data_IF_019906742321
#
_entry.id   IF_019906742321
#
_cell.length_a   1.000
_cell.length_b   1.000
_cell.length_c   1.000
_cell.angle_alpha   90.00
_cell.angle_beta   90.00
_cell.angle_gamma   90.00
#
_symmetry.space_group_name_H-M   'P 1'
#
loop_
_entity.id
_entity.type
_entity.pdbx_description
1 polymer ?
#
# COMPACT_ATOMS: atom_id res chain seq x y z
N UNK A 1 9.50 8.20 -6.78
CA UNK A 1 8.94 7.55 -5.77
C UNK A 1 8.46 6.20 -5.72
N UNK A 2 7.82 5.58 -4.89
CA UNK A 2 7.65 3.99 -4.36
C UNK A 2 6.02 4.08 -4.81
N UNK A 3 5.61 3.53 -5.62
CA UNK A 3 3.93 3.76 -6.05
C UNK A 3 2.92 3.14 -5.04
N UNK A 4 3.58 1.87 -4.54
CA UNK A 4 2.93 0.58 -3.86
C UNK A 4 3.64 1.02 -2.57
N UNK A 5 2.93 0.05 -1.54
CA UNK A 5 3.58 -0.12 0.16
C UNK A 5 2.80 -0.98 0.47
N UNK A 6 3.56 -1.81 1.24
CA UNK A 6 3.01 -3.42 2.35
C UNK A 6 3.23 -2.54 3.45
N UNK A 7 1.75 -2.69 4.11
CA UNK A 7 1.84 -2.56 5.75
C UNK A 7 2.00 -4.09 6.43
N UNK A 8 2.90 -3.86 7.25
CA UNK A 8 3.60 -5.59 8.04
C UNK A 8 3.24 -4.93 9.46
N UNK A 9 2.51 -6.01 10.23
CA UNK A 9 2.34 -5.81 11.55
C UNK A 9 2.17 -7.24 11.94
N UNK A 10 3.25 -8.01 12.39
CA UNK A 10 3.70 -8.83 13.93
C UNK A 10 2.96 -9.20 14.70
N UNK A 11 2.52 -8.08 15.35
CA UNK A 11 1.39 -8.43 16.53
C UNK A 11 0.52 -8.53 16.03
N UNK A 12 -0.22 -8.00 15.25
CA UNK A 12 -1.84 -8.54 14.71
C UNK A 12 -1.74 -9.67 13.06
N UNK A 13 -0.71 -10.05 13.37
CA UNK A 13 -0.31 -11.34 11.99
C UNK A 13 -0.85 -10.97 10.56
N UNK A 14 -0.50 -9.46 10.31
CA UNK A 14 -1.42 -8.71 9.08
C UNK A 14 -0.25 -8.56 8.24
N UNK A 15 -0.52 -8.39 6.97
CA UNK A 15 -0.14 -7.20 5.67
C UNK A 15 -1.33 -7.15 5.20
N UNK A 16 -1.24 -5.79 4.70
CA UNK A 16 -1.74 -4.86 3.77
C UNK A 16 -0.84 -3.91 2.92
N UNK A 17 -1.29 -4.32 1.20
CA UNK A 17 -1.18 -3.66 0.43
C UNK A 17 -1.72 -2.20 0.29
N UNK A 18 -1.33 -1.28 -0.10
CA UNK A 18 -1.62 -0.10 -0.63
C UNK A 18 -0.54 0.93 -1.47
N UNK A 19 -1.88 1.51 -1.75
CA UNK A 19 -1.25 2.82 -2.80
C UNK A 19 -0.49 3.85 -2.19
N UNK A 20 0.41 4.31 -2.26
CA UNK A 20 1.12 5.28 -1.15
C UNK A 20 0.39 6.87 -1.21
N UNK A 21 -0.12 7.17 -2.19
CA UNK A 21 -1.44 8.29 -2.30
C UNK A 21 -2.73 8.10 -1.31
N UNK A 22 -2.84 6.92 -0.87
CA UNK A 22 -3.88 6.36 0.00
C UNK A 22 -3.63 6.78 1.43
N UNK A 23 -4.77 7.57 1.90
CA UNK A 23 -4.68 8.34 3.07
C UNK A 23 -4.24 7.73 4.23
N UNK A 24 -4.34 6.12 4.21
CA UNK A 24 -4.13 5.23 5.23
C UNK A 24 -2.76 5.09 5.06
N UNK A 25 -2.21 5.24 3.47
CA UNK A 25 -0.79 5.06 3.73
C UNK A 25 0.48 5.82 3.88
N UNK A 26 -0.69 7.19 3.42
CA UNK A 26 0.26 8.54 3.11
C UNK A 26 1.86 7.95 3.02
N UNK A 27 2.34 7.47 1.83
CA UNK A 27 3.84 7.51 1.31
C UNK A 27 4.63 6.19 2.49
N UNK A 28 3.82 5.47 3.24
CA UNK A 28 4.15 4.84 4.15
C UNK A 28 4.71 5.83 5.82
N UNK A 29 3.77 6.98 5.92
CA UNK A 29 3.40 7.07 6.83
C UNK A 29 2.19 6.90 8.05
N UNK A 30 1.61 6.19 7.62
CA UNK A 30 0.19 5.85 8.35
C UNK A 30 -0.61 6.77 8.61
N UNK A 31 -1.98 6.27 8.71
CA UNK A 31 -3.46 7.39 9.35
C UNK A 31 -2.97 8.56 10.77
N UNK A 32 -1.61 7.78 11.24
CA UNK A 32 -1.65 8.84 12.35
C UNK A 32 0.08 9.65 12.31
N UNK A 33 0.77 9.25 12.31
CA UNK A 33 2.21 9.57 12.27
C UNK A 33 3.02 8.90 12.91
N UNK A 34 2.33 7.25 13.29
CA UNK A 34 2.90 6.75 14.46
C UNK A 34 4.29 6.18 13.91
N UNK A 35 4.88 6.54 15.25
CA UNK A 35 6.46 6.17 14.89
C UNK A 35 6.45 4.90 14.71
N UNK A 36 6.91 4.23 13.27
CA UNK A 36 7.38 3.20 13.36
C UNK A 36 8.53 2.82 13.98
N UNK A 37 9.15 1.79 14.53
CA UNK A 37 10.06 1.76 15.50
C UNK A 37 10.97 1.18 14.81
N UNK A 38 12.02 1.60 14.29
CA UNK A 38 13.19 0.34 13.69
C UNK A 38 13.33 -1.05 14.26
N UNK A 39 13.00 -2.21 13.47
CA UNK A 39 12.51 -3.66 14.29
C UNK A 39 11.55 -4.07 15.25
N UNK A 40 10.60 -2.66 15.03
CA UNK A 40 8.99 -2.59 15.68
C UNK A 40 8.33 -4.02 14.78
N UNK A 41 7.16 -4.21 15.75
CA UNK A 41 6.29 -4.93 15.03
C UNK A 41 5.40 -4.14 13.64
N UNK A 42 5.67 -3.08 13.76
CA UNK A 42 5.33 -2.31 12.61
C UNK A 42 5.58 -1.82 11.55
N UNK A 43 6.12 -2.38 10.34
CA UNK A 43 6.50 -1.79 9.15
C UNK A 43 5.85 -1.53 7.75
N UNK A 44 6.50 -0.14 7.63
CA UNK A 44 6.17 -0.44 5.69
C UNK A 44 6.69 -0.17 4.67
N UNK A 45 6.85 -1.29 3.93
CA UNK A 45 7.74 -1.55 3.18
C UNK A 45 7.43 -0.89 1.43
N UNK A 46 8.34 -0.33 0.51
CA UNK A 46 8.04 0.57 -0.61
C UNK A 46 8.27 -0.13 -1.59
N UNK A 47 7.36 -0.49 -2.94
CA UNK A 47 7.53 -0.98 -4.07
C UNK A 47 7.23 -0.06 -5.20
N UNK A 48 7.67 -0.34 -6.54
CA UNK A 48 7.32 0.38 -7.46
C UNK A 48 6.24 -0.65 -8.60
N UNK A 49 5.93 -1.74 -8.18
CA UNK A 49 5.11 -2.31 -8.73
C UNK A 49 4.08 -3.17 -7.90
N UNK A 50 2.88 -3.65 -8.28
CA UNK A 50 1.78 -4.31 -7.57
C UNK A 50 1.91 -5.80 -7.32
N UNK A 51 3.10 -6.29 -8.53
CA UNK A 51 3.39 -7.83 -8.67
C UNK A 51 4.45 -8.37 -7.15
N UNK A 52 5.82 -7.13 -7.24
CA UNK A 52 6.53 -7.43 -6.69
C UNK A 52 6.28 -6.70 -4.99
N UNK A 53 5.69 -6.15 -4.83
CA UNK A 53 4.77 -5.93 -3.18
C UNK A 53 3.65 -7.22 -3.07
N UNK A 54 3.55 -7.91 -3.95
CA UNK A 54 2.37 -9.05 -3.52
C UNK A 54 3.12 -10.06 -3.52
N UNK A 55 4.54 -10.31 -4.21
CA UNK A 55 5.17 -10.98 -3.83
C UNK A 55 5.84 -11.17 -2.86
N UNK A 56 6.49 -10.26 -2.48
CA UNK A 56 7.30 -9.78 -1.08
C UNK A 56 6.05 -9.90 0.13
N UNK A 57 4.76 -9.46 -0.36
CA UNK A 57 4.14 -9.87 1.28
C UNK A 57 3.41 -11.40 0.99
N UNK A 58 4.04 -12.12 -0.02
CA UNK A 58 3.91 -14.04 0.10
C UNK A 58 4.31 -14.63 1.16
N UNK A 59 5.94 -14.14 1.11
CA UNK A 59 7.07 -14.71 1.59
C UNK A 59 6.64 -14.53 3.12
N UNK A 60 5.90 -13.54 3.76
CA UNK A 60 5.45 -13.24 5.24
C UNK A 60 4.68 -14.35 5.49
N UNK A 61 4.71 -14.91 6.92
CA UNK A 61 4.24 -15.92 7.34
C UNK A 61 2.75 -15.68 8.13
N UNK A 62 1.95 -14.20 7.64
CA UNK A 62 1.10 -14.25 8.32
C UNK A 62 -0.04 -14.78 7.59
N UNK A 63 -1.04 -14.85 8.49
CA UNK A 63 -2.46 -15.39 8.18
C UNK A 63 -3.45 -14.29 7.75
N UNK A 64 -3.22 -13.22 7.56
CA UNK A 64 -4.28 -12.12 7.56
C UNK A 64 -3.52 -10.97 6.33
N UNK A 65 -3.34 -11.60 5.24
CA UNK A 65 -2.75 -10.47 4.23
C UNK A 65 -3.71 -10.61 2.87
N UNK A 66 -3.98 -8.91 2.60
CA UNK A 66 -5.01 -8.68 1.29
C UNK A 66 -4.16 -7.32 0.94
N UNK A 67 -5.41 -7.03 -0.35
CA UNK A 67 -4.99 -5.83 -0.55
C UNK A 67 -5.95 -4.35 0.33
N UNK A 68 -5.27 -3.64 0.50
CA UNK A 68 -6.47 -2.27 1.17
C UNK A 68 -7.30 -1.79 0.02
N UNK A 69 -8.63 -2.02 0.87
CA UNK A 69 -9.84 -2.46 0.23
C UNK A 69 -10.27 -0.85 -0.31
N UNK A 70 -9.49 -0.23 0.27
CA UNK A 70 -9.83 1.49 0.16
C UNK A 70 -9.55 1.96 -0.79
N UNK A 71 -7.70 1.79 -1.41
CA UNK A 71 -6.93 2.16 -2.53
C UNK A 71 -6.95 1.19 -3.42
N UNK A 72 -7.29 0.09 -3.37
CA UNK A 72 -7.29 -1.19 -4.09
C UNK A 72 -8.31 -1.97 -4.54
N UNK A 73 -9.61 -1.37 -3.86
CA UNK A 73 -10.90 -1.91 -4.27
C UNK A 73 -11.50 -1.82 -5.51
N UNK A 74 -10.67 -0.94 -6.43
CA UNK A 74 -11.17 -1.16 -8.00
C UNK A 74 -9.37 -2.20 -8.73
N UNK A 75 -8.85 -2.32 -8.26
CA UNK A 75 -7.74 -2.91 -8.84
C UNK A 75 -8.06 -4.70 -9.16
N UNK A 76 -8.85 -4.68 -8.53
CA UNK A 76 -9.13 -6.47 -8.69
C UNK A 76 -10.73 -6.84 -9.30
N UNK A 77 -10.77 -6.03 -9.88
CA UNK A 77 -12.56 -6.12 -10.86
C UNK A 77 -11.30 -5.43 -12.56
N UNK A 78 -10.35 -5.18 -12.45
CA UNK A 78 -9.54 -4.88 -14.38
C UNK A 78 -10.13 -4.07 -14.82
N UNK A 79 -10.09 -2.46 -14.08
CA UNK A 79 -10.38 -1.34 -13.69
C UNK A 79 -9.05 -0.48 -13.23
N UNK A 80 -7.85 -0.27 -14.18
CA UNK A 80 -6.57 -0.14 -13.47
C UNK A 80 -7.51 1.41 -12.00
N UNK A 81 -6.39 1.31 -11.17
CA UNK A 81 -6.88 2.03 -9.76
C UNK A 81 -6.50 3.25 -10.07
N UNK A 82 -7.57 4.30 -10.19
CA UNK A 82 -7.87 5.37 -9.87
C UNK A 82 -6.54 6.08 -10.23
N UNK A 83 -5.73 6.78 -11.06
CA UNK A 83 -4.43 7.89 -11.11
C UNK A 83 -5.18 8.65 -10.85
N UNK A 84 -4.23 8.99 -9.80
CA UNK A 84 -4.18 10.63 -9.21
C UNK A 84 -4.38 11.40 -10.61
N UNK A 85 -5.49 12.71 -10.56
CA UNK A 85 -5.51 13.11 -11.88
C UNK A 85 -4.40 13.57 -12.50
N UNK A 86 -4.57 12.90 -13.89
CA UNK A 86 -3.58 14.02 -14.80
C UNK A 86 -4.85 15.06 -15.09
N UNK A 87 -4.42 16.13 -13.91
CA UNK A 87 -5.72 17.86 -14.36
C UNK A 87 -3.95 17.98 -15.48
N UNK A 88 -4.14 18.46 -16.36
CA UNK A 88 -4.28 19.83 -17.17
C UNK A 88 -4.70 20.11 -18.38
N UNK A 89 -5.77 20.86 -18.83
CA UNK A 89 -6.78 20.67 -19.75
C UNK A 89 -5.53 21.69 -20.59
N UNK A 90 -6.21 21.20 -22.12
CA UNK A 90 -6.13 21.41 -23.31
C UNK A 90 -6.98 21.91 -24.21
N UNK A 91 -7.69 23.14 -23.72
CA UNK A 91 -8.84 23.56 -24.63
C UNK A 91 -7.99 24.96 -25.19
N UNK A 92 -8.07 24.92 -26.59
CA UNK A 92 -7.45 26.02 -27.13
C UNK A 92 -6.70 26.31 -27.90
#
# INVERSE_FOLDING_TARGET
MARYWVFASSDANRARLHLGSCMYCRDGHGPARRLLVPGGPQTWTPFATVEAAQQWMDQLHYKDKSLCKTCMGEAVDGRQPASAGAGSDALT
#
